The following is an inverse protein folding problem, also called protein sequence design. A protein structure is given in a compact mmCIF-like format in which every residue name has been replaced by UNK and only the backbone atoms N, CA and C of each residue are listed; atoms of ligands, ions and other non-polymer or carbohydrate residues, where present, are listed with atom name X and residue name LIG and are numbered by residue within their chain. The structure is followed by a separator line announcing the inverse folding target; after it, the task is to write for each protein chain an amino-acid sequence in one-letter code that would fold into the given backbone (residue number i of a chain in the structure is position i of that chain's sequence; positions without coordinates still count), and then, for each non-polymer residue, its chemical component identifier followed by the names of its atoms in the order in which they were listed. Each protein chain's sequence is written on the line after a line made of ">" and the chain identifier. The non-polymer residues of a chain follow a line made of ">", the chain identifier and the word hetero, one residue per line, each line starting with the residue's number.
data_IF_197997904745
#
_entry.id   IF_197997904745
#
_cell.length_a   1.000
_cell.length_b   1.000
_cell.length_c   1.000
_cell.angle_alpha   90.00
_cell.angle_beta   90.00
_cell.angle_gamma   90.00
#
_symmetry.space_group_name_H-M   'P 1'
#
loop_
_entity.id
_entity.type
_entity.pdbx_description
1 polymer ?
#
# COMPACT_ATOMS: atom_id res chain seq x y z
N UNK A 1 28.50 -2.11 -39.62
CA UNK A 1 26.93 -2.43 -39.86
C UNK A 1 26.48 -4.19 -40.43
N UNK A 2 26.18 -4.61 -39.52
CA UNK A 2 25.71 -6.00 -39.72
C UNK A 2 24.03 -5.58 -39.54
N UNK A 3 23.16 -5.60 -40.29
CA UNK A 3 21.75 -6.04 -39.95
C UNK A 3 21.50 -7.26 -40.02
N UNK A 4 20.61 -8.21 -38.99
CA UNK A 4 20.25 -9.04 -38.98
C UNK A 4 18.79 -9.22 -39.67
N UNK A 5 18.55 -9.20 -40.96
CA UNK A 5 17.31 -9.62 -41.24
C UNK A 5 16.96 -10.87 -41.02
N UNK A 6 15.35 -10.83 -40.62
CA UNK A 6 13.93 -11.62 -41.11
C UNK A 6 14.28 -12.93 -41.57
N UNK A 7 14.46 -13.78 -40.16
CA UNK A 7 13.72 -15.41 -40.51
C UNK A 7 12.21 -15.25 -39.52
N UNK A 8 11.28 -15.23 -40.39
CA UNK A 8 9.74 -15.59 -39.74
C UNK A 8 9.83 -17.08 -39.25
N UNK A 9 9.09 -16.08 -37.18
CA UNK A 9 9.11 -17.75 -36.41
C UNK A 9 8.05 -18.39 -36.70
N UNK A 10 7.91 -19.72 -36.66
CA UNK A 10 7.09 -20.68 -36.69
C UNK A 10 5.93 -20.54 -35.94
N UNK A 11 4.60 -20.66 -36.35
CA UNK A 11 3.53 -20.80 -35.69
C UNK A 11 3.42 -22.25 -34.48
N UNK A 12 3.05 -21.91 -33.56
CA UNK A 12 3.42 -23.59 -33.05
C UNK A 12 3.59 -23.54 -30.81
N UNK A 13 1.53 -23.05 -30.97
CA UNK A 13 1.42 -23.21 -29.36
C UNK A 13 1.86 -21.75 -28.87
N UNK A 14 1.43 -20.96 -28.35
CA UNK A 14 1.96 -19.76 -27.13
C UNK A 14 2.09 -20.15 -26.05
N UNK A 15 3.63 -20.16 -25.85
CA UNK A 15 3.97 -20.51 -24.23
C UNK A 15 4.25 -19.00 -24.44
N UNK A 16 3.83 -17.90 -24.15
CA UNK A 16 3.36 -17.34 -23.21
C UNK A 16 4.52 -16.79 -22.27
N UNK A 17 5.24 -15.73 -21.90
CA UNK A 17 5.92 -15.34 -21.06
C UNK A 17 5.51 -15.59 -19.63
N UNK A 18 5.90 -16.78 -19.52
CA UNK A 18 6.13 -17.10 -17.96
C UNK A 18 6.32 -16.30 -17.17
N UNK A 19 5.93 -14.63 -16.86
CA UNK A 19 6.50 -13.89 -15.92
C UNK A 19 5.82 -14.15 -14.58
N UNK A 20 6.10 -15.38 -14.08
CA UNK A 20 6.15 -15.44 -12.63
C UNK A 20 6.49 -14.57 -11.40
N UNK A 21 5.79 -13.18 -11.66
CA UNK A 21 5.58 -12.39 -10.29
C UNK A 21 5.36 -13.52 -9.25
N UNK A 22 6.40 -14.05 -8.79
CA UNK A 22 6.70 -14.79 -7.31
C UNK A 22 5.82 -13.67 -6.67
N UNK A 23 4.64 -13.67 -5.88
CA UNK A 23 3.90 -13.27 -4.78
C UNK A 23 4.69 -12.23 -3.85
N UNK A 24 5.62 -11.13 -4.45
CA UNK A 24 5.68 -10.19 -3.59
C UNK A 24 4.33 -8.92 -3.78
N UNK A 25 3.61 -9.56 -3.25
CA UNK A 25 3.27 -8.88 -1.76
C UNK A 25 3.22 -7.54 -1.44
N UNK A 26 4.29 -6.76 -1.81
CA UNK A 26 4.94 -5.83 -1.07
C UNK A 26 4.96 -4.68 -1.94
N UNK A 27 4.30 -4.09 -2.86
CA UNK A 27 4.02 -2.83 -3.39
C UNK A 27 2.54 -2.27 -3.36
N UNK A 28 2.08 -1.59 -2.98
CA UNK A 28 0.97 -1.40 -2.25
C UNK A 28 0.14 -0.92 -4.38
N UNK A 29 -0.51 -2.09 -4.15
CA UNK A 29 -1.49 -1.81 -5.83
C UNK A 29 -2.75 -0.81 -5.67
N UNK A 30 -2.61 0.43 -6.49
CA UNK A 30 -3.27 1.70 -6.35
C UNK A 30 -4.93 0.77 -7.18
N UNK A 31 -5.29 0.22 -5.57
CA UNK A 31 -6.62 -0.77 -6.69
C UNK A 31 -6.93 -1.97 -5.99
N UNK A 32 -6.43 -2.43 -5.26
CA UNK A 32 -6.66 -3.39 -3.50
C UNK A 32 -7.01 -3.05 -2.76
N UNK A 33 -8.22 -3.29 -1.83
CA UNK A 33 -8.34 -2.62 -0.74
C UNK A 33 -7.21 -2.48 0.18
N UNK A 34 -7.04 -1.06 0.80
CA UNK A 34 -6.19 -0.33 0.94
C UNK A 34 -6.47 -0.78 2.93
N UNK A 35 -6.24 -1.57 3.56
CA UNK A 35 -6.57 -1.81 5.18
C UNK A 35 -6.83 -0.61 5.38
N UNK A 36 -8.27 -0.48 6.26
CA UNK A 36 -8.97 0.52 6.66
C UNK A 36 -8.64 0.67 8.20
N UNK A 37 -8.76 1.84 8.97
CA UNK A 37 -9.14 1.70 10.38
C UNK A 37 -9.95 1.35 10.94
N UNK A 38 -11.13 0.90 10.27
CA UNK A 38 -12.28 0.32 10.48
C UNK A 38 -11.74 -1.47 11.15
N UNK A 39 -10.59 -1.63 10.34
CA UNK A 39 -10.01 -3.08 10.23
C UNK A 39 -8.99 -3.74 11.99
N UNK A 40 -9.09 -2.33 12.24
CA UNK A 40 -8.17 -2.14 13.55
C UNK A 40 -8.82 -1.72 14.85
N UNK A 41 -9.86 -0.88 14.79
CA UNK A 41 -11.14 -1.01 15.35
C UNK A 41 -10.98 -1.27 17.29
N UNK A 42 -11.39 -2.82 16.95
CA UNK A 42 -11.13 -3.11 18.18
C UNK A 42 -9.76 -3.01 19.16
N UNK A 43 -8.41 -3.25 18.30
CA UNK A 43 -7.55 -2.80 18.98
C UNK A 43 -7.04 -1.92 19.36
N UNK A 44 -7.29 -0.73 18.90
CA UNK A 44 -7.10 0.59 19.18
C UNK A 44 -8.33 1.83 19.87
N UNK A 45 -7.84 1.98 21.17
CA UNK A 45 -8.94 2.74 21.92
C UNK A 45 -8.83 4.16 21.47
N UNK A 46 -8.37 4.81 20.52
CA UNK A 46 -8.29 5.90 19.96
C UNK A 46 -9.31 6.00 19.00
N UNK A 47 -9.31 4.80 17.97
CA UNK A 47 -10.14 4.32 17.01
C UNK A 47 -12.02 4.59 17.57
N UNK A 48 -12.03 4.39 19.03
CA UNK A 48 -13.07 3.68 19.89
C UNK A 48 -14.29 5.43 19.57
N UNK A 49 -14.20 6.57 19.66
CA UNK A 49 -14.56 7.43 18.95
C UNK A 49 -15.01 8.05 17.78
N UNK A 50 -14.88 7.09 16.78
CA UNK A 50 -15.08 7.57 15.09
C UNK A 50 -16.24 6.56 14.76
N UNK A 51 -16.98 6.77 13.94
CA UNK A 51 -18.12 6.47 13.48
C UNK A 51 -17.73 4.88 12.43
N UNK A 52 -17.97 4.12 11.86
CA UNK A 52 -17.52 3.02 11.05
C UNK A 52 -17.14 3.41 9.68
N UNK A 53 -18.25 4.54 9.45
CA UNK A 53 -17.98 5.14 8.51
C UNK A 53 -16.71 5.95 7.97
N UNK A 54 -16.42 6.96 9.10
CA UNK A 54 -14.92 7.22 9.42
C UNK A 54 -14.04 6.54 8.98
N UNK A 55 -14.12 5.24 9.58
CA UNK A 55 -12.79 4.42 9.88
C UNK A 55 -13.01 3.67 8.48
N UNK A 56 -13.94 3.49 7.44
CA UNK A 56 -14.09 3.16 6.51
C UNK A 56 -13.42 4.01 5.27
N UNK A 57 -13.44 5.35 5.63
CA UNK A 57 -12.53 6.35 5.31
C UNK A 57 -11.32 6.85 5.50
N UNK A 58 -10.61 6.06 6.71
CA UNK A 58 -9.40 6.45 6.96
C UNK A 58 -8.66 4.77 6.38
N UNK A 59 -7.70 5.01 5.48
CA UNK A 59 -6.70 3.70 5.12
C UNK A 59 -5.89 4.14 5.86
N UNK A 60 -4.76 2.56 6.25
CA UNK A 60 -3.98 2.32 6.91
C UNK A 60 -2.90 3.12 6.01
N UNK A 61 -2.06 3.41 6.63
CA UNK A 61 -0.41 3.66 5.72
C UNK A 61 0.63 2.25 6.24
N UNK A 62 1.42 1.57 5.56
CA UNK A 62 1.65 0.47 5.34
C UNK A 62 2.68 0.45 6.24
N UNK A 63 3.39 -0.45 7.08
CA UNK A 63 4.50 -0.35 7.83
C UNK A 63 5.66 -0.29 6.38
N UNK A 64 6.72 0.64 7.19
CA UNK A 64 8.27 0.65 6.42
C UNK A 64 7.54 1.87 5.50
N UNK A 65 6.15 2.20 5.26
CA UNK A 65 6.03 3.78 4.58
C UNK A 65 6.14 5.27 5.50
N UNK A 66 7.26 5.52 4.44
CA UNK A 66 7.49 7.09 4.74
C UNK A 66 6.17 8.03 4.88
N UNK A 67 5.78 8.44 6.02
CA UNK A 67 4.72 9.61 5.87
C UNK A 67 4.86 11.33 5.28
N UNK A 68 3.90 11.48 4.42
CA UNK A 68 3.63 12.62 3.84
C UNK A 68 3.79 13.66 4.83
N UNK A 69 5.11 14.98 3.79
CA UNK A 69 5.29 16.01 4.65
C UNK A 69 3.67 16.98 4.59
N UNK A 70 3.56 17.28 6.25
CA UNK A 70 2.67 18.14 6.28
C UNK A 70 1.26 17.64 6.01
N UNK A 71 1.18 16.63 5.91
CA UNK A 71 -0.36 15.56 6.33
C UNK A 71 -0.30 15.08 7.53
N UNK A 72 -1.78 15.29 7.16
CA UNK A 72 -2.43 14.57 8.98
C UNK A 72 -2.28 13.26 8.73
N UNK A 73 -2.21 12.65 10.52
CA UNK A 73 -2.34 11.26 10.49
C UNK A 73 -2.56 11.18 11.62
N UNK A 74 -2.89 9.81 11.92
CA UNK A 74 -3.32 9.35 13.77
C UNK A 74 -2.52 8.60 13.80
N UNK A 75 -1.60 8.78 15.14
CA UNK A 75 -1.09 7.44 15.97
C UNK A 75 -1.70 6.56 16.97
N UNK A 76 -1.23 5.50 15.97
CA UNK A 76 -2.15 4.03 16.56
C UNK A 76 -1.71 3.64 17.94
N UNK A 77 -0.37 3.82 17.57
CA UNK A 77 0.62 3.46 19.07
C UNK A 77 0.93 4.39 20.05
N UNK A 78 0.96 5.30 20.02
CA UNK A 78 0.62 6.39 21.32
C UNK A 78 -0.91 6.98 21.00
N UNK A 79 -1.77 7.00 21.46
CA UNK A 79 -3.07 7.43 22.19
C UNK A 79 -2.70 8.71 22.81
N UNK A 80 -1.32 9.16 23.51
CA UNK A 80 -1.41 10.74 23.85
C UNK A 80 -1.08 11.66 22.69
N UNK A 81 -0.63 11.21 21.98
CA UNK A 81 -0.10 12.11 20.36
C UNK A 81 -0.94 11.93 19.84
N UNK A 82 -2.21 10.73 19.50
CA UNK A 82 -3.40 11.26 18.88
C UNK A 82 -3.02 11.76 17.46
N UNK A 83 -4.14 12.37 16.58
CA UNK A 83 -4.13 13.37 15.34
C UNK A 83 -2.33 14.11 15.68
N UNK A 84 -1.79 14.36 14.87
CA UNK A 84 -0.58 15.28 14.47
C UNK A 84 -0.35 15.13 12.73
N UNK A 85 0.60 16.21 12.48
CA UNK A 85 0.94 16.21 11.11
C UNK A 85 2.67 16.01 11.22
N UNK A 86 2.44 15.27 9.92
CA UNK A 86 4.22 14.49 9.43
C UNK A 86 5.14 15.23 9.04
N UNK A 87 6.34 15.79 9.38
CA UNK A 87 7.06 16.73 8.71
C UNK A 87 7.95 15.72 7.51
N UNK A 88 7.60 14.47 7.16
CA UNK A 88 8.00 13.72 6.62
C UNK A 88 9.41 13.18 6.48
N UNK A 89 9.46 12.82 7.75
CA UNK A 89 10.75 12.04 8.08
C UNK A 89 10.03 10.58 9.02
N UNK A 90 9.43 10.97 9.17
CA UNK A 90 8.36 9.68 9.89
C UNK A 90 8.34 8.73 9.26
N UNK A 91 8.45 7.21 9.69
CA UNK A 91 8.47 6.51 9.19
C UNK A 91 7.22 5.22 9.85
N UNK A 92 6.29 4.54 9.25
CA UNK A 92 5.45 3.70 9.72
C UNK A 92 6.18 2.55 10.52
N UNK A 93 6.24 1.88 12.08
CA UNK A 93 6.32 0.93 12.42
C UNK A 93 5.09 -0.71 12.63
#
# INVERSE_FOLDING_TARGET
>A
MAKYDEAPVPPGTSRRWEVLISDDDTLPHPGRDLRTALEVRSEHRVLASFSDDDLAAMPLVPEGMRLGRRAWYLDLHDPARADFVAEGEEVVE
#
